data_IF_911839592778
#
_entry.id   IF_911839592778
#
_cell.length_a   1.000
_cell.length_b   1.000
_cell.length_c   1.000
_cell.angle_alpha   90.00
_cell.angle_beta   90.00
_cell.angle_gamma   90.00
#
_symmetry.space_group_name_H-M   'P 1'
#
loop_
_entity.id
_entity.type
_entity.pdbx_description
1 polymer ?
#
# COMPACT_ATOMS: atom_id res chain seq x y z
N UNK A 1 9.59 5.76 -10.66
CA UNK A 1 9.64 5.12 -11.48
C UNK A 1 10.94 4.47 -11.08
N UNK A 2 11.64 2.93 -11.11
CA UNK A 2 12.67 2.61 -10.90
C UNK A 2 13.38 2.03 -11.92
N UNK A 3 12.32 0.77 -12.58
CA UNK A 3 12.76 0.13 -14.06
C UNK A 3 12.34 1.32 -15.30
N UNK A 4 13.01 1.62 -16.32
CA UNK A 4 12.74 2.34 -17.37
C UNK A 4 11.56 1.44 -17.81
N UNK A 5 11.73 0.57 -17.97
CA UNK A 5 10.34 -0.44 -18.82
C UNK A 5 8.82 -0.72 -18.14
N UNK A 6 8.67 -0.45 -16.96
CA UNK A 6 7.69 0.05 -16.29
C UNK A 6 6.11 0.67 -17.09
N UNK A 7 5.58 -0.33 -17.55
CA UNK A 7 4.58 0.67 -18.12
C UNK A 7 3.49 1.63 -17.71
N UNK A 8 3.68 2.07 -15.99
CA UNK A 8 3.03 2.96 -15.23
C UNK A 8 4.30 3.56 -15.19
N UNK A 9 5.28 4.17 -15.97
CA UNK A 9 6.39 4.91 -14.99
C UNK A 9 6.02 6.26 -15.31
N UNK A 10 4.58 6.45 -16.54
CA UNK A 10 3.87 7.88 -16.80
C UNK A 10 3.28 8.30 -15.88
N UNK A 11 2.35 7.54 -14.92
CA UNK A 11 1.92 7.80 -13.54
C UNK A 11 2.52 8.67 -12.51
N UNK A 12 4.17 8.67 -12.50
CA UNK A 12 5.02 9.12 -11.30
C UNK A 12 5.89 10.06 -11.59
N UNK A 13 6.27 11.01 -10.83
CA UNK A 13 7.14 12.54 -10.59
C UNK A 13 8.46 11.62 -11.27
N UNK A 14 8.81 10.84 -11.55
CA UNK A 14 10.22 10.53 -11.96
C UNK A 14 10.91 9.38 -10.96
N UNK A 15 12.37 8.99 -10.87
CA UNK A 15 12.82 8.13 -10.25
C UNK A 15 13.44 8.31 -8.80
N UNK A 16 13.62 9.71 -9.10
CA UNK A 16 13.90 10.67 -7.52
C UNK A 16 12.90 10.51 -6.34
N UNK A 17 13.53 9.79 -5.03
CA UNK A 17 12.15 9.59 -4.31
C UNK A 17 11.88 11.15 -3.60
N UNK A 18 13.12 12.07 -3.67
CA UNK A 18 12.88 13.03 -3.11
C UNK A 18 12.25 14.29 -3.80
N UNK A 19 12.40 14.24 -4.80
CA UNK A 19 11.33 14.80 -6.03
C UNK A 19 10.06 14.67 -5.91
N UNK A 20 9.96 13.19 -6.14
CA UNK A 20 8.64 12.36 -6.19
C UNK A 20 7.97 13.02 -4.92
N UNK A 21 8.75 12.94 -3.31
CA UNK A 21 8.11 12.99 -2.45
C UNK A 21 7.54 14.78 -2.55
N UNK A 22 8.03 15.27 -2.73
CA UNK A 22 7.84 17.36 -2.84
C UNK A 22 6.75 17.26 -3.29
N UNK A 23 6.85 16.64 -4.76
CA UNK A 23 5.63 17.17 -5.55
C UNK A 23 4.34 16.20 -5.22
N UNK A 24 4.40 15.05 -4.45
CA UNK A 24 3.28 14.42 -3.64
C UNK A 24 2.95 15.27 -2.38
N UNK A 25 3.69 15.72 -1.98
CA UNK A 25 2.95 17.01 -0.75
C UNK A 25 2.32 18.29 -1.47
N UNK A 26 3.17 18.75 -2.56
CA UNK A 26 2.47 19.93 -3.35
C UNK A 26 0.76 19.73 -3.61
N UNK A 27 0.75 17.95 -4.13
CA UNK A 27 -0.46 17.67 -4.75
C UNK A 27 -1.72 17.07 -3.54
N UNK A 28 -0.86 16.48 -2.23
CA UNK A 28 -1.87 16.17 -1.13
C UNK A 28 -2.43 17.46 -0.74
N UNK A 29 -1.59 18.39 -0.31
CA UNK A 29 -2.55 19.92 0.07
C UNK A 29 -3.06 20.59 -1.12
N UNK A 30 -2.57 20.86 -2.27
CA UNK A 30 -3.88 21.37 -3.02
C UNK A 30 -4.96 20.61 -3.38
N UNK A 31 -5.17 19.16 -2.94
CA UNK A 31 -6.66 18.54 -3.61
C UNK A 31 -7.24 18.47 -2.35
N UNK A 32 -6.33 18.40 -0.96
CA UNK A 32 -7.20 18.78 0.08
C UNK A 32 -7.46 20.11 0.56
N UNK A 33 -7.20 20.53 0.15
CA UNK A 33 -7.95 22.31 0.78
C UNK A 33 -6.75 22.41 2.26
N UNK A 34 -6.86 23.75 2.44
CA UNK A 34 -6.62 24.21 3.92
C UNK A 34 -7.54 24.86 5.14
N UNK A 35 -8.76 24.07 4.32
CA UNK A 35 -10.15 24.21 5.86
C UNK A 35 -9.70 23.08 6.95
N UNK A 36 -9.77 23.61 7.82
CA UNK A 36 -9.37 23.38 9.37
C UNK A 36 -10.06 21.88 9.57
N UNK A 37 -11.70 21.78 8.61
CA UNK A 37 -12.78 21.19 9.19
C UNK A 37 -13.55 20.39 7.78
N UNK A 38 -13.15 20.83 6.65
CA UNK A 38 -13.44 20.51 5.27
C UNK A 38 -12.41 20.25 4.32
N UNK A 39 -12.54 19.14 4.48
CA UNK A 39 -11.60 18.57 3.19
C UNK A 39 -12.27 18.93 1.79
N UNK A 40 -11.77 19.61 0.70
CA UNK A 40 -12.31 19.76 -0.65
C UNK A 40 -11.75 18.08 -1.43
N UNK A 41 -11.60 17.03 -1.02
CA UNK A 41 -11.33 16.37 -1.89
C UNK A 41 -10.14 14.78 -0.43
N UNK A 42 -10.36 14.09 -0.20
CA UNK A 42 -8.93 13.13 -0.04
C UNK A 42 -8.44 12.86 -0.83
N UNK A 43 -6.94 12.76 -0.67
CA UNK A 43 -5.65 12.38 -1.25
C UNK A 43 -5.16 11.06 -0.67
N UNK A 44 -4.58 10.18 -1.66
CA UNK A 44 -4.35 8.81 -1.23
C UNK A 44 -3.29 8.37 -1.91
N UNK A 45 -2.21 8.61 -1.41
CA UNK A 45 -0.42 7.86 -1.94
C UNK A 45 -0.41 6.36 -2.22
N UNK A 46 -0.11 5.85 -3.87
CA UNK A 46 -0.29 4.83 -4.04
C UNK A 46 0.84 4.81 -4.73
N UNK A 47 1.50 2.98 -5.17
CA UNK A 47 1.15 1.90 -4.51
C UNK A 47 2.09 1.78 -3.59
N UNK A 48 1.68 1.60 -2.16
CA UNK A 48 2.64 1.29 -1.32
C UNK A 48 2.67 -0.25 -0.67
N UNK A 49 3.59 -1.15 -1.13
CA UNK A 49 5.15 -0.27 -1.49
C UNK A 49 5.75 -1.48 -2.73
N UNK A 50 6.72 -0.89 -3.64
CA UNK A 50 7.76 -1.39 -4.36
C UNK A 50 7.37 -1.89 -5.53
N UNK A 51 6.25 -1.39 -5.77
CA UNK A 51 5.50 -2.18 -6.81
C UNK A 51 5.98 -1.48 -8.66
N UNK A 52 7.04 -0.53 -8.45
CA UNK A 52 7.25 0.17 -9.66
C UNK A 52 8.43 -0.67 -10.58
N UNK A 53 8.44 -2.03 -10.76
CA UNK A 53 9.30 -3.21 -10.89
C UNK A 53 9.68 -4.31 -10.13
N UNK A 54 10.41 -5.21 -10.47
CA UNK A 54 11.26 -5.21 -11.81
C UNK A 54 10.07 -5.93 -12.62
N UNK A 55 10.56 -5.69 -14.14
CA UNK A 55 9.69 -6.19 -15.51
C UNK A 55 10.50 -7.07 -16.03
N UNK A 56 11.86 -6.77 -16.08
CA UNK A 56 12.82 -7.74 -16.27
C UNK A 56 12.60 -9.33 -15.74
N UNK A 57 10.98 -9.26 -15.40
CA UNK A 57 10.75 -10.74 -14.45
C UNK A 57 9.73 -10.98 -14.97
N UNK A 58 9.64 -12.26 -15.89
CA UNK A 58 8.60 -12.65 -16.71
C UNK A 58 7.41 -12.61 -15.69
N UNK A 59 7.24 -11.97 -14.25
CA UNK A 59 5.59 -12.40 -13.27
C UNK A 59 5.01 -11.38 -13.46
N UNK A 60 3.87 -11.73 -13.61
CA UNK A 60 2.60 -10.57 -12.96
C UNK A 60 3.08 -9.66 -11.88
N UNK A 61 2.41 -8.46 -12.03
CA UNK A 61 2.18 -7.34 -11.24
C UNK A 61 1.54 -7.70 -10.15
N UNK A 62 0.63 -8.72 -9.94
CA UNK A 62 0.07 -9.25 -8.81
C UNK A 62 0.27 -10.34 -8.47
N UNK A 63 1.57 -10.94 -8.54
CA UNK A 63 2.11 -12.18 -7.85
C UNK A 63 3.32 -12.16 -7.58
N UNK A 64 4.52 -10.84 -7.55
CA UNK A 64 5.99 -10.91 -8.14
C UNK A 64 5.90 -10.50 -5.99
N UNK A 65 7.27 -11.22 -6.05
CA UNK A 65 7.68 -10.59 -5.05
C UNK A 65 9.34 -10.08 -5.34
N UNK A 66 9.10 -8.96 -4.86
CA UNK A 66 10.06 -7.76 -4.54
C UNK A 66 11.41 -8.43 -3.48
N UNK A 67 12.67 -8.84 -3.67
CA UNK A 67 13.46 -8.45 -2.74
C UNK A 67 14.10 -7.57 -2.43
N UNK A 68 13.99 -6.57 -1.27
CA UNK A 68 14.57 -5.32 -0.97
C UNK A 68 15.34 -5.62 0.39
N UNK A 69 16.25 -4.76 0.18
CA UNK A 69 17.18 -4.56 1.51
C UNK A 69 16.77 -3.51 2.50
N UNK A 70 16.76 -3.58 3.91
CA UNK A 70 16.19 -2.91 4.46
C UNK A 70 16.60 -1.53 4.77
N UNK A 71 18.32 -1.09 4.39
CA UNK A 71 18.72 0.09 3.37
C UNK A 71 17.74 0.35 2.27
N UNK A 72 17.64 -0.23 1.38
CA UNK A 72 16.72 0.14 0.19
C UNK A 72 15.41 0.59 0.54
N UNK A 73 14.94 -0.17 1.33
CA UNK A 73 13.10 -0.03 1.77
C UNK A 73 13.52 1.22 2.20
N UNK A 74 14.29 1.53 3.10
CA UNK A 74 14.37 2.90 4.30
C UNK A 74 14.71 4.18 3.14
N UNK A 75 15.93 4.15 2.58
CA UNK A 75 16.32 5.46 1.93
C UNK A 75 15.40 5.69 0.71
N UNK A 76 14.86 4.65 -0.40
CA UNK A 76 14.93 4.60 -1.55
C UNK A 76 13.40 4.39 -2.38
N UNK A 77 12.49 3.92 -1.58
CA UNK A 77 11.39 3.10 -1.63
C UNK A 77 9.87 3.55 -0.72
N UNK A 78 10.35 4.12 0.85
CA UNK A 78 9.68 4.52 1.90
C UNK A 78 9.74 6.17 1.47
N UNK A 79 11.01 6.71 1.49
CA UNK A 79 10.86 8.63 1.68
C UNK A 79 9.48 9.27 1.09
N UNK A 80 8.94 8.85 -0.49
CA UNK A 80 8.29 9.93 -0.60
C UNK A 80 6.36 9.41 -0.14
N UNK A 81 6.65 8.19 0.54
CA UNK A 81 5.42 7.99 1.07
C UNK A 81 5.13 8.39 2.31
N UNK A 82 6.27 8.56 3.22
CA UNK A 82 6.57 9.40 3.82
C UNK A 82 6.34 10.76 4.10
N UNK A 83 6.46 11.52 3.27
CA UNK A 83 6.64 12.75 2.30
C UNK A 83 5.06 12.50 2.41
N UNK A 84 4.53 12.08 1.84
CA UNK A 84 2.64 12.06 1.85
C UNK A 84 1.92 11.94 2.99
N UNK A 85 2.37 11.05 4.35
CA UNK A 85 1.89 11.07 5.59
C UNK A 85 2.20 12.40 5.73
N UNK A 86 3.14 12.90 5.54
CA UNK A 86 3.11 14.27 6.22
C UNK A 86 2.91 15.51 6.03
N UNK A 87 2.45 15.23 4.74
CA UNK A 87 1.47 16.39 3.98
C UNK A 87 0.15 16.01 3.97
N UNK A 88 -0.16 15.22 5.24
CA UNK A 88 -1.81 15.05 6.19
C UNK A 88 -3.13 14.43 5.25
N UNK A 89 -1.90 13.30 4.26
CA UNK A 89 -2.81 12.75 3.27
C UNK A 89 -3.83 11.49 4.29
N UNK A 90 -4.86 11.35 4.50
CA UNK A 90 -6.04 10.39 5.00
C UNK A 90 -5.88 8.67 4.68
N UNK A 91 -4.98 8.67 3.39
CA UNK A 91 -5.09 7.64 3.43
C UNK A 91 -3.80 6.46 2.21
N UNK A 92 -3.53 5.45 2.74
CA UNK A 92 -2.71 4.69 1.70
C UNK A 92 -3.05 3.44 1.03
N UNK A 93 -2.91 3.68 -0.34
CA UNK A 93 -3.31 2.42 -1.01
C UNK A 93 -1.92 1.22 -1.04
N UNK A 94 -2.49 -0.04 -0.10
CA UNK A 94 -1.38 -0.99 -0.27
C UNK A 94 -1.20 -1.45 -1.85
N UNK A 95 0.25 -2.30 -2.34
CA UNK A 95 -0.32 -2.68 -3.49
C UNK A 95 -0.28 -4.38 -3.67
N UNK A 96 -0.07 -4.88 -4.54
CA UNK A 96 -0.45 -6.13 -5.03
C UNK A 96 0.62 -7.24 -4.74
N UNK A 97 1.77 -6.53 -4.67
CA UNK A 97 3.32 -7.44 -5.21
C UNK A 97 3.16 -7.97 -3.33
N UNK A 98 4.45 -8.81 -3.55
CA UNK A 98 4.70 -9.28 -1.82
C UNK A 98 6.32 -8.36 -1.83
N UNK A 99 6.77 -8.27 -0.59
CA UNK A 99 8.05 -7.27 -0.20
C UNK A 99 8.54 -8.43 1.04
N UNK A 100 9.64 -8.98 0.11
CA UNK A 100 10.65 -10.02 1.15
C UNK A 100 9.70 -11.20 1.45
N UNK A 101 8.57 -11.45 0.70
CA UNK A 101 7.94 -13.07 0.70
C UNK A 101 6.40 -12.30 1.33
N UNK A 102 6.09 -11.43 2.03
CA UNK A 102 5.21 -10.75 2.79
C UNK A 102 4.09 -10.08 1.89
N UNK A 103 3.02 -10.76 1.24
CA UNK A 103 2.09 -9.56 0.52
C UNK A 103 2.04 -8.19 1.06
N UNK A 104 2.00 -7.08 0.46
CA UNK A 104 1.86 -5.69 0.73
C UNK A 104 0.55 -4.85 1.69
N UNK A 105 -0.72 -5.70 1.36
CA UNK A 105 -1.54 -5.26 1.83
C UNK A 105 -2.13 -6.15 3.42
N UNK A 106 -1.15 -7.62 3.40
CA UNK A 106 -0.94 -8.04 5.04
C UNK A 106 0.59 -8.00 5.71
N UNK A 107 1.43 -7.12 5.41
CA UNK A 107 2.49 -6.77 5.78
C UNK A 107 2.68 -6.18 6.95
N UNK A 108 2.49 -6.65 8.38
CA UNK A 108 2.63 -5.84 9.84
C UNK A 108 3.74 -4.84 9.63
N UNK A 109 4.86 -5.36 9.45
CA UNK A 109 6.26 -4.18 8.83
C UNK A 109 5.98 -3.06 8.49
N UNK A 110 5.26 -3.07 7.16
CA UNK A 110 4.96 -2.05 6.77
C UNK A 110 3.79 -1.27 7.20
N UNK A 111 2.74 -1.68 7.07
CA UNK A 111 1.50 -1.27 7.49
C UNK A 111 1.17 -0.87 9.31
N UNK A 112 1.71 -1.51 9.91
CA UNK A 112 1.39 -1.16 11.29
C UNK A 112 2.96 -0.74 11.96
N UNK A 113 3.90 -1.51 11.68
CA UNK A 113 5.47 -0.85 12.43
C UNK A 113 5.72 -0.20 12.05
N UNK A 114 6.03 0.22 10.41
CA UNK A 114 6.59 1.60 10.03
C UNK A 114 5.46 2.57 9.53
N UNK A 115 4.54 2.58 8.94
CA UNK A 115 3.51 3.39 8.84
C UNK A 115 2.62 3.77 10.18
N UNK A 116 2.01 2.88 11.13
CA UNK A 116 1.34 3.79 12.48
C UNK A 116 2.12 3.78 13.52
N UNK A 117 2.89 3.10 13.57
CA UNK A 117 3.77 2.98 15.29
C UNK A 117 5.18 4.07 15.11
N UNK A 118 5.91 4.14 13.79
CA UNK A 118 7.19 4.84 13.58
C UNK A 118 6.70 6.19 13.02
N UNK A 119 5.72 6.48 11.96
CA UNK A 119 5.26 7.95 11.18
C UNK A 119 3.89 8.28 12.21
N UNK A 120 3.48 7.80 12.50
CA UNK A 120 2.18 8.39 13.26
C UNK A 120 0.89 8.72 12.33
N UNK A 121 1.03 7.47 11.19
CA UNK A 121 -0.42 7.73 10.60
C UNK A 121 -1.11 6.99 10.93
N UNK A 122 -2.47 8.10 11.39
CA UNK A 122 -3.97 7.96 11.94
C UNK A 122 -4.42 7.98 10.53
N UNK A 123 -4.46 7.81 9.45
CA UNK A 123 -5.60 7.70 8.35
C UNK A 123 -5.85 6.32 7.88
N UNK A 124 -6.34 5.70 6.46
CA UNK A 124 -6.71 4.53 6.66
C UNK A 124 -5.88 4.11 5.98
N UNK A 125 -5.89 2.65 5.33
CA UNK A 125 -5.21 1.62 4.12
C UNK A 125 -6.14 1.53 3.32
N UNK A 126 -6.55 1.10 2.05
CA UNK A 126 -7.07 0.42 1.11
C UNK A 126 -5.91 -0.40 0.56
N UNK A 127 -6.84 -1.06 -0.04
CA UNK A 127 -6.20 -2.31 -0.75
C UNK A 127 -6.43 -1.58 -2.12
N UNK A 128 -5.27 -1.86 -3.16
CA UNK A 128 -5.19 -2.12 -4.61
C UNK A 128 -6.71 -3.04 -5.01
N UNK A 129 -7.20 -2.48 -6.42
CA UNK A 129 -8.36 -3.67 -6.51
C UNK A 129 -7.62 -5.04 -6.63
N UNK A 130 -8.93 -5.98 -5.73
CA UNK A 130 -8.89 -7.50 -5.83
C UNK A 130 -7.22 -7.39 -4.94
N UNK A 131 -6.25 -6.53 -4.29
CA UNK A 131 -4.98 -7.22 -3.53
C UNK A 131 -5.59 -7.81 -2.71
N UNK A 132 -6.80 -7.80 -1.96
CA UNK A 132 -7.37 -8.91 -0.71
C UNK A 132 -7.15 -10.31 -1.61
N UNK A 133 -7.73 -10.34 -2.67
CA UNK A 133 -7.80 -11.86 -2.96
C UNK A 133 -6.94 -12.42 -3.43
N UNK A 134 -5.52 -11.61 -4.17
CA UNK A 134 -4.73 -11.79 -4.75
C UNK A 134 -3.64 -12.51 -3.85
N UNK A 135 -3.68 -12.43 -2.37
CA UNK A 135 -2.70 -12.70 -1.41
C UNK A 135 -3.36 -14.38 -1.48
N UNK A 136 -4.63 -15.16 -1.38
CA UNK A 136 -4.80 -16.34 -1.66
C UNK A 136 -4.55 -17.16 -2.87
N UNK A 137 -5.08 -16.37 -3.80
CA UNK A 137 -5.36 -16.50 -5.27
C UNK A 137 -3.93 -16.89 -5.80
N UNK A 138 -3.34 -15.57 -5.54
CA UNK A 138 -1.80 -15.38 -6.64
C UNK A 138 -0.62 -15.82 -6.04
N UNK A 139 -0.83 -15.46 -4.95
CA UNK A 139 0.29 -15.32 -3.76
C UNK A 139 0.40 -16.88 -3.39
N UNK A 140 -1.11 -17.36 -3.00
CA UNK A 140 -0.75 -18.56 -1.85
C UNK A 140 -0.43 -18.52 -0.86
N UNK A 141 -0.03 -17.30 0.12
CA UNK A 141 0.22 -16.62 0.98
C UNK A 141 -0.52 -16.83 2.54
N UNK A 142 -1.90 -17.43 1.84
CA UNK A 142 -3.01 -18.17 2.71
C UNK A 142 -3.82 -19.20 2.66
N UNK A 143 -4.24 -20.29 3.45
CA UNK A 143 -5.04 -21.64 2.98
C UNK A 143 -6.81 -21.57 2.79
N UNK A 144 -7.06 -20.23 3.38
CA UNK A 144 -8.79 -19.72 3.41
C UNK A 144 -8.78 -18.20 3.75
N UNK A 145 -9.92 -18.01 2.31
CA UNK A 145 -10.42 -16.96 2.54
C UNK A 145 -10.65 -15.95 3.74
N UNK A 146 -10.85 -16.63 4.72
CA UNK A 146 -11.46 -16.11 6.20
C UNK A 146 -9.47 -15.88 6.39
N UNK A 147 -8.74 -16.74 6.61
CA UNK A 147 -7.43 -16.25 6.72
C UNK A 147 -6.57 -15.25 5.99
N UNK A 148 -7.12 -15.07 5.10
CA UNK A 148 -6.80 -13.77 3.97
C UNK A 148 -7.14 -12.43 4.89
N UNK A 149 -8.65 -12.46 5.00
CA UNK A 149 -9.07 -10.78 5.94
C UNK A 149 -8.47 -11.06 7.13
N UNK A 150 -8.28 -11.89 7.94
CA UNK A 150 -7.58 -11.54 9.18
C UNK A 150 -5.98 -10.89 8.76
N UNK A 151 -5.51 -12.13 8.31
CA UNK A 151 -4.22 -11.41 7.99
C UNK A 151 -4.36 -10.08 7.50
N UNK A 152 -5.02 -9.23 6.36
CA UNK A 152 -4.79 -8.17 6.04
C UNK A 152 -5.84 -6.87 7.39
N UNK A 153 -6.15 -7.32 7.56
CA UNK A 153 -6.99 -6.51 9.22
C UNK A 153 -5.82 -6.75 10.27
N UNK A 154 -5.46 -7.90 10.41
CA UNK A 154 -4.33 -7.73 11.64
C UNK A 154 -3.19 -6.96 11.14
N UNK A 155 -2.78 -6.55 9.65
CA UNK A 155 -1.34 -6.03 9.32
C UNK A 155 -2.12 -4.43 9.40
N UNK A 156 -3.17 -4.40 9.32
CA UNK A 156 -3.67 -3.10 9.21
C UNK A 156 -4.51 -1.85 7.94
N UNK A 157 -4.80 -3.61 7.01
CA UNK A 157 -5.31 -2.94 5.77
C UNK A 157 -7.13 -2.87 6.18
N UNK A 158 -7.58 -1.28 5.92
CA UNK A 158 -8.74 -1.44 6.08
C UNK A 158 -10.09 -1.26 5.54
N UNK A 159 -9.77 -0.98 4.49
CA UNK A 159 -10.93 -1.18 3.37
C UNK A 159 -9.94 -1.98 2.18
N UNK A 160 -11.39 -2.85 1.40
CA UNK A 160 -10.75 -3.40 0.16
C UNK A 160 -11.51 -2.50 -0.48
N UNK A 161 -10.97 -2.57 -1.89
CA UNK A 161 -11.40 -1.91 -3.05
C UNK A 161 -11.36 -3.12 -4.06
N UNK A 162 -12.67 -3.75 -4.02
CA UNK A 162 -12.84 -5.23 -4.52
C UNK A 162 -14.39 -5.51 -3.98
N UNK A 163 -15.11 -6.85 -4.69
CA UNK A 163 -16.51 -7.25 -4.01
C UNK A 163 -16.63 -8.41 -3.73
N UNK A 164 -15.07 -8.96 -3.33
CA UNK A 164 -14.98 -10.38 -3.36
C UNK A 164 -15.22 -10.71 -1.38
N UNK A 165 -14.76 -10.18 -0.45
CA UNK A 165 -14.27 -10.50 0.66
C UNK A 165 -15.09 -9.81 1.78
N UNK A 166 -16.11 -8.59 1.26
CA UNK A 166 -17.41 -7.56 1.84
C UNK A 166 -17.74 -8.52 2.58
N UNK A 167 -18.49 -9.59 2.22
CA UNK A 167 -19.48 -10.70 2.94
C UNK A 167 -18.85 -11.52 4.08
N UNK A 168 -17.83 -11.77 3.90
CA UNK A 168 -16.86 -12.31 4.36
C UNK A 168 -15.84 -12.13 5.77
N UNK A 169 -15.86 -10.30 5.85
CA UNK A 169 -15.48 -9.67 7.22
C UNK A 169 -16.24 -9.47 7.82
N UNK A 170 -17.60 -9.65 8.37
CA UNK A 170 -18.66 -10.30 9.20
C UNK A 170 -17.92 -11.52 9.70
N UNK A 171 -17.63 -12.96 9.06
CA UNK A 171 -17.33 -13.85 9.56
C UNK A 171 -16.58 -13.96 10.46
N UNK A 172 -15.18 -12.87 10.07
CA UNK A 172 -13.91 -13.14 10.33
C UNK A 172 -14.02 -12.44 11.91
N UNK A 173 -14.84 -10.95 12.03
CA UNK A 173 -15.03 -10.19 13.60
C UNK A 173 -15.98 -11.35 14.26
N UNK A 174 -16.92 -11.68 13.64
CA UNK A 174 -17.56 -12.98 14.70
C UNK A 174 -16.93 -13.96 15.43
N UNK A 175 -15.48 -14.48 14.93
CA UNK A 175 -14.80 -15.43 15.31
C UNK A 175 -13.49 -15.01 16.26
N UNK A 176 -14.21 -13.77 16.42
CA UNK A 176 -13.11 -13.24 17.79
C UNK A 176 -11.60 -12.75 17.27
N UNK A 177 -11.40 -13.20 15.46
CA UNK A 177 -9.97 -13.22 14.75
C UNK A 177 -9.51 -11.70 14.70
N UNK A 178 -10.42 -10.24 14.47
CA UNK A 178 -10.09 -9.24 13.91
C UNK A 178 -9.44 -7.94 14.86
#
# INVERSE_FOLDING_TARGET
MRHPLWGRNQETYGEDPLLSGTLAQSFVRGLQGDDPRYLRANAGCKHFDVHGGPEDIPVSRFSFDAKVKMRDWRMTFLPQFKMCVDAGSYSLMCSYNRINGIPACANKELLTDITRDEWGFHGYIVSDASAISNIKERHHYTNSTVATVVAAIKAGTNLELGSTYYTKQLDAMQQGDG
#
